data_IF_027452346873
#
_entry.id   IF_027452346873
#
_cell.length_a   1.000
_cell.length_b   1.000
_cell.length_c   1.000
_cell.angle_alpha   90.00
_cell.angle_beta   90.00
_cell.angle_gamma   90.00
#
_symmetry.space_group_name_H-M   'P 1'
#
loop_
_entity.id
_entity.type
_entity.pdbx_description
1 polymer ?
#
# COMPACT_ATOMS: atom_id res chain seq x y z
N UNK A 1 17.47 -48.00 -0.97
CA UNK A 1 19.22 -47.41 -1.55
C UNK A 1 18.02 -45.91 -2.45
N UNK A 2 18.81 -44.63 -2.04
CA UNK A 2 18.15 -44.04 -2.81
C UNK A 2 19.28 -43.02 -3.15
N UNK A 3 19.41 -42.98 -4.96
CA UNK A 3 20.30 -41.80 -5.45
C UNK A 3 19.96 -40.42 -5.49
N UNK A 4 19.91 -39.69 -4.53
CA UNK A 4 19.62 -38.03 -5.01
C UNK A 4 20.81 -37.55 -6.17
N UNK A 5 20.68 -37.55 -7.43
CA UNK A 5 21.56 -37.11 -8.56
C UNK A 5 21.90 -35.51 -8.19
N UNK A 6 22.97 -34.89 -7.67
CA UNK A 6 23.41 -33.69 -8.04
C UNK A 6 23.19 -33.09 -9.36
N UNK A 7 21.94 -32.47 -9.92
CA UNK A 7 22.11 -31.75 -10.93
C UNK A 7 23.08 -30.54 -10.73
N UNK A 8 24.55 -30.84 -11.31
CA UNK A 8 25.19 -29.31 -11.39
C UNK A 8 25.00 -28.90 -12.37
N UNK A 9 24.18 -28.09 -12.30
CA UNK A 9 23.99 -26.35 -12.85
C UNK A 9 25.08 -25.94 -13.32
N UNK A 10 25.58 -25.24 -14.42
CA UNK A 10 26.10 -24.60 -14.30
C UNK A 10 26.48 -23.21 -14.65
N UNK A 11 25.01 -22.72 -13.35
CA UNK A 11 24.57 -21.78 -13.41
C UNK A 11 25.53 -20.85 -12.52
N UNK A 12 26.49 -20.12 -13.09
CA UNK A 12 27.27 -19.07 -12.46
C UNK A 12 26.48 -18.26 -11.19
N UNK A 13 27.11 -18.43 -10.13
CA UNK A 13 26.35 -17.79 -9.22
C UNK A 13 26.37 -16.44 -9.01
N UNK A 14 25.21 -15.43 -9.09
CA UNK A 14 25.28 -13.92 -8.80
C UNK A 14 24.98 -13.65 -7.65
N UNK A 15 25.49 -12.70 -7.33
CA UNK A 15 26.38 -12.01 -6.26
C UNK A 15 24.47 -10.78 -5.82
N UNK A 16 23.08 -11.03 -5.37
CA UNK A 16 21.94 -10.13 -5.00
C UNK A 16 22.35 -8.83 -4.13
N UNK A 17 21.78 -8.20 -4.31
CA UNK A 17 22.06 -6.51 -3.12
C UNK A 17 21.08 -6.49 -2.50
N UNK A 18 20.58 -6.75 -1.43
CA UNK A 18 19.16 -6.36 -0.62
C UNK A 18 19.86 -5.45 0.12
N UNK A 19 19.61 -3.67 0.07
CA UNK A 19 20.55 -2.50 1.04
C UNK A 19 21.78 -3.08 1.70
N UNK A 20 21.61 -3.72 2.59
CA UNK A 20 22.97 -3.74 3.32
C UNK A 20 23.33 -5.14 3.27
N UNK A 21 22.74 -5.89 2.78
CA UNK A 21 22.97 -7.46 2.55
C UNK A 21 23.10 -8.11 0.87
N UNK A 22 24.29 -8.85 0.98
CA UNK A 22 24.89 -9.58 -0.25
C UNK A 22 24.46 -10.69 -0.09
N UNK A 23 23.75 -10.83 -1.35
CA UNK A 23 23.00 -12.65 -0.86
C UNK A 23 22.88 -13.69 -2.07
N UNK A 24 23.96 -14.68 -2.77
CA UNK A 24 25.08 -15.20 -3.52
C UNK A 24 23.60 -16.53 -3.93
N UNK A 25 23.06 -16.30 -5.08
CA UNK A 25 22.23 -16.65 -5.56
C UNK A 25 22.37 -17.45 -7.19
N UNK A 26 21.56 -18.72 -7.39
CA UNK A 26 22.28 -18.99 -9.08
C UNK A 26 21.51 -17.69 -10.19
N UNK A 27 22.03 -17.58 -10.72
CA UNK A 27 21.46 -16.51 -11.53
C UNK A 27 20.16 -17.13 -12.44
N UNK A 28 19.18 -16.39 -12.57
CA UNK A 28 17.97 -16.91 -12.94
C UNK A 28 18.58 -16.84 -14.80
N UNK A 29 17.90 -17.58 -15.45
CA UNK A 29 17.25 -17.14 -16.41
C UNK A 29 16.84 -16.16 -17.27
N UNK A 30 16.77 -15.47 -18.64
CA UNK A 30 16.17 -14.48 -18.50
C UNK A 30 14.53 -14.45 -18.83
N UNK A 31 14.12 -15.55 -19.51
CA UNK A 31 12.86 -16.23 -19.22
C UNK A 31 12.09 -15.90 -17.97
N UNK A 32 13.03 -16.30 -16.86
CA UNK A 32 12.08 -16.76 -15.71
C UNK A 32 11.93 -15.40 -14.74
N UNK A 33 13.31 -13.87 -15.35
CA UNK A 33 12.84 -12.64 -14.97
C UNK A 33 11.65 -12.10 -15.40
N UNK A 34 11.73 -12.30 -16.84
CA UNK A 34 10.45 -11.63 -17.47
C UNK A 34 9.07 -12.37 -16.77
N UNK A 35 9.17 -13.26 -16.62
CA UNK A 35 7.71 -14.45 -16.29
C UNK A 35 7.72 -13.74 -14.72
N UNK A 36 8.77 -13.58 -13.73
CA UNK A 36 8.62 -12.51 -12.15
C UNK A 36 8.00 -11.26 -12.65
N UNK A 37 8.60 -10.42 -13.34
CA UNK A 37 8.04 -9.14 -13.85
C UNK A 37 6.73 -9.14 -13.87
N UNK A 38 6.34 -9.83 -15.03
CA UNK A 38 5.26 -9.97 -15.90
C UNK A 38 3.63 -10.14 -14.47
N UNK A 39 4.16 -11.61 -14.02
CA UNK A 39 3.57 -11.95 -12.74
C UNK A 39 3.37 -10.52 -11.48
N UNK A 40 4.04 -10.16 -11.00
CA UNK A 40 4.26 -9.29 -10.22
C UNK A 40 3.34 -7.91 -10.65
N UNK A 41 3.88 -7.64 -11.69
CA UNK A 41 3.05 -6.22 -12.52
C UNK A 41 1.65 -6.87 -12.48
N UNK A 42 1.41 -7.86 -12.94
CA UNK A 42 0.03 -8.12 -12.73
C UNK A 42 -0.99 -8.07 -11.45
N UNK A 43 0.16 -9.06 -10.61
CA UNK A 43 -1.12 -9.06 -9.12
C UNK A 43 -0.96 -7.49 -8.80
N UNK A 44 0.10 -6.47 -8.54
CA UNK A 44 0.25 -5.24 -8.76
C UNK A 44 -1.09 -4.71 -9.46
N UNK A 45 -1.43 -4.70 -10.57
CA UNK A 45 -3.19 -4.45 -11.66
C UNK A 45 -4.03 -4.99 -10.51
N UNK A 46 -3.97 -6.26 -9.89
CA UNK A 46 -5.30 -6.36 -9.46
C UNK A 46 -5.32 -5.66 -8.22
N UNK A 47 -4.46 -5.66 -7.04
CA UNK A 47 -4.44 -4.93 -5.87
C UNK A 47 -4.53 -3.35 -6.00
N UNK A 48 -4.27 -2.60 -6.94
CA UNK A 48 -4.31 -1.04 -7.31
C UNK A 48 -5.51 -0.68 -6.73
N UNK A 49 -6.96 -1.43 -7.05
CA UNK A 49 -8.27 -0.58 -6.78
C UNK A 49 -8.39 -0.92 -5.01
N UNK A 50 -7.87 -1.67 -4.51
CA UNK A 50 -8.05 -1.90 -3.03
C UNK A 50 -7.30 -1.27 -2.20
N UNK A 51 -6.09 -0.63 -2.78
CA UNK A 51 -5.17 0.40 -2.09
C UNK A 51 -5.24 1.79 -2.17
N UNK A 52 -5.96 1.84 -3.92
CA UNK A 52 -6.49 3.07 -3.89
C UNK A 52 -7.73 3.64 -3.04
N UNK A 53 -8.65 2.59 -3.04
CA UNK A 53 -9.76 2.87 -2.48
C UNK A 53 -9.64 2.94 -0.95
N UNK A 54 -10.53 3.58 -0.25
CA UNK A 54 -10.70 4.16 1.03
C UNK A 54 -10.72 2.53 1.44
N UNK A 55 -9.97 2.00 2.34
CA UNK A 55 -10.47 0.55 2.99
C UNK A 55 -11.60 0.40 4.11
N UNK A 56 -11.89 1.49 4.34
CA UNK A 56 -13.47 1.78 4.98
C UNK A 56 -14.70 2.28 4.24
N UNK A 57 -15.42 1.58 3.52
CA UNK A 57 -17.03 2.31 2.77
C UNK A 57 -17.67 2.90 4.19
N UNK A 58 -17.86 3.83 4.79
CA UNK A 58 -18.66 4.17 6.21
C UNK A 58 -19.84 4.40 5.49
N UNK A 59 -21.08 3.89 5.56
CA UNK A 59 -21.84 4.41 4.96
C UNK A 59 -22.41 5.45 6.08
N UNK A 60 -22.53 6.87 5.81
CA UNK A 60 -22.31 7.85 6.25
C UNK A 60 -24.16 8.30 6.64
N UNK A 61 -24.70 8.00 7.38
CA UNK A 61 -25.86 8.49 7.89
C UNK A 61 -26.45 9.97 7.86
N UNK A 62 -27.56 10.36 6.93
CA UNK A 62 -28.04 11.81 7.30
C UNK A 62 -28.20 12.26 8.42
N UNK A 63 -27.43 12.72 8.45
CA UNK A 63 -27.44 14.41 9.69
C UNK A 63 -26.11 14.17 10.71
N UNK A 64 -25.90 12.77 10.28
CA UNK A 64 -24.36 12.40 11.30
C UNK A 64 -23.28 13.48 10.44
N UNK A 65 -22.14 14.04 11.27
CA UNK A 65 -21.58 14.94 10.89
C UNK A 65 -20.04 14.12 10.88
N UNK A 66 -19.43 13.97 9.76
CA UNK A 66 -17.90 13.68 9.44
C UNK A 66 -17.06 14.83 9.81
N UNK A 67 -16.10 14.53 10.86
CA UNK A 67 -14.82 15.33 11.02
C UNK A 67 -13.35 14.70 10.86
N UNK A 68 -12.59 15.49 9.74
CA UNK A 68 -11.20 15.15 9.73
C UNK A 68 -10.42 15.98 9.80
N UNK A 69 -9.33 16.21 9.98
CA UNK A 69 -8.05 17.00 10.47
C UNK A 69 -8.10 17.92 9.28
N UNK A 70 -7.99 19.46 9.52
CA UNK A 70 -7.42 20.26 8.05
C UNK A 70 -6.37 19.83 7.65
N UNK A 71 -5.66 19.26 6.56
CA UNK A 71 -4.61 19.46 5.80
C UNK A 71 -3.41 20.18 5.69
N UNK A 72 -4.29 21.46 5.43
CA UNK A 72 -3.33 22.48 5.51
C UNK A 72 -2.74 23.25 7.17
N UNK A 73 -4.25 23.63 7.47
CA UNK A 73 -3.82 24.35 8.78
C UNK A 73 -3.59 23.65 10.30
N UNK A 74 -2.95 23.43 10.64
CA UNK A 74 -2.88 22.24 11.86
C UNK A 74 -3.76 22.97 13.31
N UNK A 75 -4.59 22.11 13.63
CA UNK A 75 -5.57 22.24 15.07
C UNK A 75 -6.65 22.76 14.08
N UNK A 76 -7.16 22.90 13.04
CA UNK A 76 -8.81 22.95 12.30
C UNK A 76 -9.27 21.48 11.92
N UNK A 77 -10.14 21.27 12.44
CA UNK A 77 -10.96 20.10 11.89
C UNK A 77 -12.37 20.64 10.56
N UNK A 78 -12.34 19.91 9.78
CA UNK A 78 -13.21 19.75 8.33
C UNK A 78 -14.22 19.67 8.98
N UNK A 79 -15.52 19.74 9.31
CA UNK A 79 -16.77 18.84 9.18
C UNK A 79 -17.64 18.82 7.78
N UNK A 80 -18.11 17.51 7.67
CA UNK A 80 -18.57 17.35 6.59
C UNK A 80 -20.08 16.60 7.04
N UNK A 81 -21.20 17.62 6.64
CA UNK A 81 -22.35 17.27 7.01
C UNK A 81 -23.64 17.33 5.71
N UNK A 82 -24.51 16.55 5.39
CA UNK A 82 -25.46 15.95 4.01
C UNK A 82 -24.47 17.04 3.42
N UNK A 83 -23.06 16.41 3.00
CA UNK A 83 -22.52 17.12 1.78
C UNK A 83 -22.04 18.55 1.78
N UNK A 84 -22.28 19.17 2.82
CA UNK A 84 -21.79 20.37 3.50
C UNK A 84 -20.59 20.34 4.06
N UNK A 85 -19.15 21.09 3.29
CA UNK A 85 -18.43 21.16 4.49
C UNK A 85 -17.64 22.39 5.49
N UNK A 86 -17.41 22.62 6.69
CA UNK A 86 -17.70 23.59 7.28
C UNK A 86 -16.11 23.45 8.06
N UNK A 87 -15.20 24.53 7.82
CA UNK A 87 -13.71 24.38 8.72
C UNK A 87 -14.21 24.98 10.41
N UNK A 88 -13.40 24.77 11.27
CA UNK A 88 -13.65 25.14 12.89
C UNK A 88 -13.06 23.95 13.74
N UNK A 89 -13.32 24.42 14.73
CA UNK A 89 -12.77 23.86 16.01
C UNK A 89 -13.37 23.09 17.15
N UNK A 90 -12.63 22.32 17.73
CA UNK A 90 -13.39 21.91 19.32
C UNK A 90 -13.28 22.42 20.05
N UNK A 91 -14.14 23.73 21.00
CA UNK A 91 -13.95 24.56 21.71
C UNK A 91 -14.92 24.35 22.83
N UNK A 92 -14.41 23.67 23.90
CA UNK A 92 -15.16 23.10 25.47
C UNK A 92 -16.58 21.44 24.73
N UNK A 93 -16.00 21.06 24.00
CA UNK A 93 -16.52 19.55 23.09
C UNK A 93 -17.84 19.72 21.99
N UNK A 94 -17.74 21.00 21.87
CA UNK A 94 -18.39 21.50 20.64
C UNK A 94 -17.68 22.03 19.57
N UNK A 95 -18.17 21.40 17.92
CA UNK A 95 -17.67 22.18 17.53
C UNK A 95 -17.97 23.60 16.62
N UNK A 96 -17.11 24.62 17.09
CA UNK A 96 -17.66 26.00 16.18
C UNK A 96 -16.85 26.08 15.49
N UNK A 97 -17.72 26.87 13.88
CA UNK A 97 -17.31 26.67 12.91
C UNK A 97 -16.11 28.48 12.77
N UNK A 98 -15.64 29.09 11.87
CA UNK A 98 -14.53 29.67 11.72
C UNK A 98 -15.03 29.90 10.35
#
# INVERSE_FOLDING_TARGET
MIRIKRQESDQTARAIRFGNVIVEAPSLSQGEIQKGIAQGTSALKRAKGALIAHGVNVKIASGVPLFHADPVTPGLLIRTLNGKETRGRIVRGRFTPI
#
